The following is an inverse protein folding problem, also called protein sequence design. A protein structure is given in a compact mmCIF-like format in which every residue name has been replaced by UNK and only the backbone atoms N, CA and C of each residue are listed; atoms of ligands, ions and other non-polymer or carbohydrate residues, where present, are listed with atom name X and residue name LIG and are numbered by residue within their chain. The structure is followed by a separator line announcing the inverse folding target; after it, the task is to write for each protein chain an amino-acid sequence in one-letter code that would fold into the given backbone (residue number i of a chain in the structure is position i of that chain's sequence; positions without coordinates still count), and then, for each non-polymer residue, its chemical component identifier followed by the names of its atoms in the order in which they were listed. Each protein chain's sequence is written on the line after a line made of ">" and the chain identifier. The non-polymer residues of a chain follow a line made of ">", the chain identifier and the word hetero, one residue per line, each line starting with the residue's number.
data_IF_567327760269
#
_entry.id   IF_567327760269
#
_cell.length_a   1.000
_cell.length_b   1.000
_cell.length_c   1.000
_cell.angle_alpha   90.00
_cell.angle_beta   90.00
_cell.angle_gamma   90.00
#
_symmetry.space_group_name_H-M   'P 1'
#
loop_
_entity.id
_entity.type
_entity.pdbx_description
1 polymer ?
#
# COMPACT_ATOMS: atom_id res chain seq x y z
N UNK A 1 -6.18 9.14 17.45
CA UNK A 1 -7.37 9.38 17.91
C UNK A 1 -7.94 8.38 19.10
N UNK A 2 -7.98 7.22 19.16
CA UNK A 2 -8.73 6.58 19.95
C UNK A 2 -7.77 6.08 21.36
N UNK A 3 -6.24 6.52 21.23
CA UNK A 3 -5.46 6.55 22.64
C UNK A 3 -5.61 7.41 23.13
N UNK A 4 -5.85 9.32 22.25
CA UNK A 4 -6.15 10.31 22.91
C UNK A 4 -7.17 10.13 23.82
N UNK A 5 -7.86 9.44 22.95
CA UNK A 5 -9.62 9.84 23.93
C UNK A 5 -9.43 8.83 24.88
N UNK A 6 -8.12 7.80 25.47
CA UNK A 6 -8.24 7.48 26.73
C UNK A 6 -8.46 5.73 26.47
N UNK A 7 -8.90 5.27 25.05
CA UNK A 7 -9.45 4.01 24.96
C UNK A 7 -7.96 3.46 24.92
N UNK A 8 -8.26 2.19 25.67
CA UNK A 8 -7.14 0.97 25.65
C UNK A 8 -6.98 0.32 24.42
N UNK A 9 -5.71 1.02 23.32
CA UNK A 9 -5.87 0.20 21.92
C UNK A 9 -4.60 -0.29 21.65
N UNK A 10 -4.74 -1.18 20.97
CA UNK A 10 -3.58 -2.50 20.49
C UNK A 10 -3.37 -2.11 18.85
N UNK A 11 -2.22 -2.32 18.33
CA UNK A 11 -1.62 -2.17 16.83
C UNK A 11 -1.40 -3.44 16.49
N UNK A 12 -1.43 -4.48 15.31
CA UNK A 12 -1.40 -5.55 15.00
C UNK A 12 -0.97 -5.06 14.29
N UNK A 13 0.81 -5.52 13.60
CA UNK A 13 1.27 -5.38 11.88
C UNK A 13 2.24 -6.55 11.65
N UNK A 14 2.15 -7.26 10.64
CA UNK A 14 3.45 -7.94 9.76
C UNK A 14 4.95 -7.13 10.18
N UNK A 15 4.30 -5.74 9.19
CA UNK A 15 5.40 -4.75 9.44
C UNK A 15 4.95 -3.83 9.21
N UNK A 16 5.28 -2.51 10.22
CA UNK A 16 4.84 -0.92 10.58
C UNK A 16 5.43 -0.27 9.56
N UNK A 17 4.02 0.51 9.14
CA UNK A 17 4.39 1.27 7.41
C UNK A 17 4.01 0.42 6.84
N UNK A 18 3.94 -0.66 6.31
CA UNK A 18 3.36 -1.37 5.50
C UNK A 18 4.28 -1.62 4.18
N UNK A 19 3.35 -1.18 3.01
CA UNK A 19 3.87 -0.80 1.42
C UNK A 19 4.65 0.72 1.38
N UNK A 20 4.27 1.53 2.65
CA UNK A 20 4.58 2.53 2.44
C UNK A 20 6.19 2.72 2.68
N UNK A 21 7.11 1.28 3.07
CA UNK A 21 8.12 1.77 3.42
C UNK A 21 8.90 1.22 2.06
N UNK A 22 8.24 1.11 1.03
CA UNK A 22 8.47 0.63 -0.12
C UNK A 22 8.46 1.71 -1.28
N UNK A 23 8.17 2.73 -0.71
CA UNK A 23 8.04 4.25 -1.43
C UNK A 23 9.93 5.09 -1.54
N UNK A 24 9.99 5.42 -2.66
CA UNK A 24 11.27 6.08 -2.65
C UNK A 24 11.19 6.85 -2.28
N UNK A 25 10.46 7.60 -3.15
CA UNK A 25 10.12 9.49 -2.44
C UNK A 25 8.95 10.02 -2.00
N UNK A 26 8.43 10.61 -1.36
CA UNK A 26 7.20 11.28 -0.82
C UNK A 26 7.17 12.54 -0.67
N UNK A 27 6.24 13.31 -1.36
CA UNK A 27 6.53 14.75 -1.79
C UNK A 27 5.15 15.40 -1.74
N UNK A 28 4.07 14.17 -1.86
CA UNK A 28 2.40 14.41 -1.65
C UNK A 28 2.21 14.50 -0.46
N UNK A 29 2.58 14.47 0.60
CA UNK A 29 1.97 14.81 1.89
C UNK A 29 1.79 15.84 2.90
N UNK A 30 0.82 16.44 2.77
CA UNK A 30 0.70 17.76 3.04
C UNK A 30 1.54 17.96 5.09
N UNK A 31 2.73 18.77 4.83
CA UNK A 31 3.14 19.33 5.99
C UNK A 31 4.31 18.88 5.86
N UNK A 32 5.03 17.86 5.02
CA UNK A 32 6.04 16.80 5.15
C UNK A 32 6.15 17.52 3.56
N UNK A 33 7.39 18.56 3.03
CA UNK A 33 7.67 18.83 2.15
C UNK A 33 8.20 17.28 1.28
N UNK A 34 9.24 17.08 2.58
CA UNK A 34 10.07 15.66 0.93
C UNK A 34 10.17 14.66 2.33
N UNK A 35 10.05 13.45 1.59
CA UNK A 35 10.37 11.99 2.50
C UNK A 35 10.89 11.36 2.16
N UNK A 36 11.14 10.07 2.37
CA UNK A 36 11.13 8.43 2.05
C UNK A 36 10.03 7.35 2.63
N UNK A 37 9.61 6.71 2.38
CA UNK A 37 8.71 5.56 3.21
C UNK A 37 9.43 5.26 3.95
N UNK A 38 10.55 4.68 4.71
CA UNK A 38 11.12 4.04 5.54
C UNK A 38 11.26 5.35 6.80
N UNK A 39 11.83 6.48 6.19
CA UNK A 39 11.21 7.76 7.04
C UNK A 39 10.29 8.17 7.70
N UNK A 40 9.27 8.15 6.67
CA UNK A 40 8.33 8.47 7.43
C UNK A 40 7.22 7.05 8.15
N UNK A 41 7.38 6.03 7.73
CA UNK A 41 6.58 4.92 8.91
C UNK A 41 7.19 5.00 10.00
N UNK A 42 8.41 4.93 10.09
CA UNK A 42 9.41 5.35 11.47
C UNK A 42 9.17 6.78 12.14
N UNK A 43 8.93 7.65 11.60
CA UNK A 43 8.46 8.94 12.44
C UNK A 43 6.25 8.41 12.69
N UNK A 44 5.84 7.91 11.62
CA UNK A 44 4.36 7.66 12.30
C UNK A 44 4.55 6.37 13.08
N UNK A 45 5.34 5.46 13.32
CA UNK A 45 5.20 4.45 14.63
C UNK A 45 5.83 5.03 15.76
N UNK A 46 6.94 6.18 15.62
CA UNK A 46 7.19 7.33 16.72
C UNK A 46 6.34 7.74 17.14
N UNK A 47 5.66 8.79 16.51
CA UNK A 47 4.57 9.23 16.80
C UNK A 47 3.13 8.43 17.85
N UNK A 48 3.07 6.94 17.32
CA UNK A 48 2.08 6.22 17.84
C UNK A 48 2.68 5.91 19.22
N UNK A 49 4.30 5.55 19.31
CA UNK A 49 4.58 5.03 20.67
C UNK A 49 4.67 6.45 21.66
N UNK A 50 4.29 7.82 21.14
CA UNK A 50 4.43 8.47 22.65
C UNK A 50 3.03 8.94 23.25
N UNK A 51 2.13 7.30 22.51
CA UNK A 51 0.73 7.30 23.63
C UNK A 51 1.01 6.10 23.65
N UNK A 52 0.16 5.88 24.75
CA UNK A 52 -0.24 4.18 25.46
C UNK A 52 -0.68 3.58 24.76
N UNK A 53 -0.61 2.76 24.14
CA UNK A 53 -0.64 2.08 22.64
C UNK A 53 0.35 0.57 22.93
N UNK A 54 -0.58 -0.61 22.43
CA UNK A 54 -0.10 -2.10 23.09
C UNK A 54 0.54 -2.25 21.32
N UNK A 55 1.61 -1.94 21.10
CA UNK A 55 2.33 -2.27 19.72
C UNK A 55 2.52 -3.39 19.44
N UNK A 56 1.96 -3.89 18.51
CA UNK A 56 2.75 -5.92 18.24
C UNK A 56 3.08 -6.03 16.63
N UNK A 57 4.46 -5.59 16.61
CA UNK A 57 5.23 -5.57 15.66
C UNK A 57 5.39 -7.32 15.26
N UNK A 58 5.51 -7.86 13.77
CA UNK A 58 6.34 -8.58 13.22
C UNK A 58 5.29 -10.03 13.77
N UNK A 59 3.54 -9.27 13.90
CA UNK A 59 2.63 -10.71 13.91
C UNK A 59 1.26 -10.48 13.22
N UNK A 60 1.12 -11.38 12.81
CA UNK A 60 0.38 -11.31 10.81
C UNK A 60 -1.50 -12.34 11.81
N UNK A 61 -2.03 -11.42 11.26
CA UNK A 61 -3.60 -12.19 12.02
C UNK A 61 -3.93 -13.17 11.07
N UNK A 62 -4.31 -14.41 11.24
CA UNK A 62 -4.62 -15.13 10.58
C UNK A 62 -6.36 -15.53 10.39
N UNK A 63 -7.08 -14.94 11.54
CA UNK A 63 -8.06 -15.24 11.54
C UNK A 63 -9.32 -14.34 12.44
N UNK A 64 -10.13 -12.95 11.76
CA UNK A 64 -10.94 -12.90 12.86
C UNK A 64 -12.36 -13.55 13.19
N UNK A 65 -12.97 -13.57 14.83
CA UNK A 65 -13.46 -14.78 15.64
C UNK A 65 -14.95 -13.67 15.81
N UNK A 66 -16.15 -13.97 15.09
CA UNK A 66 -17.02 -12.73 15.82
C UNK A 66 -17.38 -12.60 16.94
N UNK A 67 -18.05 -11.95 17.29
CA UNK A 67 -18.11 -10.94 18.61
C UNK A 67 -18.84 -12.60 19.33
N UNK A 68 -18.53 -13.18 20.66
CA UNK A 68 -19.05 -14.16 21.11
C UNK A 68 -20.35 -13.37 22.07
N UNK A 69 -20.33 -14.67 23.14
CA UNK A 69 -21.63 -13.55 23.66
C UNK A 69 -21.51 -12.35 25.07
N UNK A 70 -19.88 -12.43 24.97
CA UNK A 70 -19.68 -11.71 26.32
C UNK A 70 -19.43 -9.81 25.40
N UNK A 71 -19.78 -10.00 23.87
CA UNK A 71 -19.22 -9.08 22.64
C UNK A 71 -17.99 -9.09 22.42
N UNK A 72 -17.25 -9.83 22.56
CA UNK A 72 -15.72 -9.20 22.22
C UNK A 72 -15.48 -10.03 20.71
N UNK A 73 -14.61 -9.33 19.84
CA UNK A 73 -14.42 -10.02 18.88
C UNK A 73 -12.96 -10.83 19.17
N UNK A 74 -12.54 -11.75 18.67
CA UNK A 74 -11.67 -12.60 18.85
C UNK A 74 -10.85 -12.41 17.57
N UNK A 75 -9.21 -11.70 17.37
CA UNK A 75 -7.98 -11.33 16.56
C UNK A 75 -7.04 -12.55 17.13
N UNK A 76 -7.31 -13.89 16.20
CA UNK A 76 -5.96 -14.99 16.11
C UNK A 76 -5.38 -14.61 15.33
N UNK A 77 -3.42 -14.59 16.15
CA UNK A 77 -2.54 -14.50 15.36
C UNK A 77 -2.21 -15.79 14.67
N UNK A 78 -0.85 -15.50 13.67
CA UNK A 78 -0.36 -17.04 13.19
C UNK A 78 0.30 -17.67 14.23
N UNK A 79 0.86 -17.08 14.93
CA UNK A 79 1.67 -17.76 16.41
C UNK A 79 0.90 -18.78 17.37
N UNK A 80 -0.08 -18.62 17.58
CA UNK A 80 -1.40 -19.14 17.82
C UNK A 80 -1.90 -18.44 19.53
N UNK A 81 -1.92 -17.08 19.49
CA UNK A 81 -2.31 -15.74 20.28
C UNK A 81 -3.44 -15.82 19.81
N UNK A 82 -4.35 -15.26 20.64
CA UNK A 82 -5.59 -14.79 20.38
C UNK A 82 -5.72 -13.37 21.37
N UNK A 83 -5.90 -12.15 20.49
CA UNK A 83 -6.16 -10.91 21.40
C UNK A 83 -7.69 -10.28 21.25
N UNK A 84 -8.27 -10.15 22.24
CA UNK A 84 -10.34 -10.05 22.50
C UNK A 84 -10.04 -8.52 22.40
N UNK A 85 -11.33 -7.91 22.17
CA UNK A 85 -11.40 -6.59 21.53
C UNK A 85 -12.78 -6.30 21.69
N UNK A 86 -13.55 -5.01 21.71
CA UNK A 86 -14.44 -4.65 21.63
C UNK A 86 -15.19 -4.08 20.64
N UNK A 87 -14.37 -3.55 19.50
CA UNK A 87 -14.16 -2.85 18.33
C UNK A 87 -12.91 -3.70 17.31
N UNK A 88 -12.95 -3.50 16.14
CA UNK A 88 -11.68 -3.57 15.28
C UNK A 88 -11.87 -2.75 14.60
N UNK A 89 -10.64 -2.25 14.11
CA UNK A 89 -10.72 -1.45 12.64
C UNK A 89 -9.20 -1.94 12.17
N UNK A 90 -9.88 -2.19 10.63
CA UNK A 90 -9.42 -3.20 9.70
C UNK A 90 -8.55 -2.28 8.67
N UNK A 91 -7.15 -2.21 9.08
CA UNK A 91 -6.23 -1.45 8.05
C UNK A 91 -5.47 -2.18 7.64
N UNK A 92 -5.75 -3.08 6.70
CA UNK A 92 -4.46 -3.99 5.84
C UNK A 92 -3.76 -3.93 4.97
N UNK A 93 -4.23 -2.61 4.22
CA UNK A 93 -3.47 -1.79 3.14
C UNK A 93 -4.12 -2.92 1.81
N UNK A 94 -3.25 -2.67 1.33
CA UNK A 94 -2.99 -3.35 -0.37
C UNK A 94 -1.67 -3.75 -0.69
N UNK A 95 -1.69 -4.95 -1.30
CA UNK A 95 -0.48 -5.11 -2.09
C UNK A 95 -0.53 -5.25 -3.18
N UNK A 96 0.58 -4.68 -4.26
CA UNK A 96 0.59 -4.93 -5.87
C UNK A 96 0.60 -6.19 -6.10
N UNK A 97 -0.02 -6.37 -7.53
CA UNK A 97 0.28 -7.61 -8.13
C UNK A 97 1.90 -7.45 -9.01
N UNK A 98 2.12 -8.76 -8.59
CA UNK A 98 3.44 -8.90 -9.19
C UNK A 98 3.05 -9.37 -10.73
N UNK A 99 3.86 -9.55 -11.73
CA UNK A 99 3.49 -9.88 -12.99
C UNK A 99 4.12 -11.37 -13.10
N UNK A 100 5.45 -11.52 -11.95
CA UNK A 100 6.05 -12.72 -11.92
C UNK A 100 6.91 -13.31 -12.93
N UNK A 101 7.69 -12.63 -13.50
CA UNK A 101 8.55 -12.65 -14.85
C UNK A 101 10.28 -12.73 -14.40
N UNK A 102 11.30 -12.92 -14.60
CA UNK A 102 12.22 -12.93 -14.32
C UNK A 102 12.63 -11.22 -14.94
N UNK A 103 13.76 -11.37 -13.40
CA UNK A 103 14.20 -9.72 -13.44
C UNK A 103 13.55 -8.78 -12.75
N UNK A 104 12.17 -8.71 -12.87
CA UNK A 104 10.79 -8.25 -11.79
C UNK A 104 11.67 -7.78 -10.65
N UNK A 105 11.89 -8.63 -9.69
CA UNK A 105 12.38 -7.98 -8.23
C UNK A 105 13.70 -7.58 -8.42
N UNK A 106 14.14 -8.17 -9.52
CA UNK A 106 15.85 -7.66 -9.31
C UNK A 106 15.60 -5.92 -9.69
N UNK A 107 15.14 -5.36 -10.74
CA UNK A 107 14.73 -4.21 -11.26
C UNK A 107 13.70 -3.48 -10.58
N UNK A 108 13.46 -4.23 -9.25
CA UNK A 108 12.01 -3.23 -8.74
C UNK A 108 13.25 -1.89 -7.95
N UNK A 109 12.71 -0.73 -8.45
CA UNK A 109 12.81 0.71 -7.92
C UNK A 109 14.05 0.78 -8.23
N UNK A 110 14.45 0.44 -10.18
CA UNK A 110 15.58 0.43 -11.00
C UNK A 110 15.31 0.23 -12.19
N UNK A 111 13.77 0.47 -12.36
CA UNK A 111 13.09 0.30 -13.87
C UNK A 111 11.75 -0.16 -13.76
N UNK A 112 11.47 -1.00 -12.63
CA UNK A 112 10.28 -1.62 -12.36
C UNK A 112 9.65 -0.60 -10.68
N UNK A 113 8.62 -0.09 -11.21
CA UNK A 113 7.61 0.30 -10.37
C UNK A 113 6.47 -0.14 -10.34
N UNK A 114 5.58 0.49 -9.22
CA UNK A 114 3.97 0.09 -8.98
C UNK A 114 3.38 1.23 -8.72
N UNK A 115 3.79 2.29 -8.23
CA UNK A 115 3.35 3.11 -7.97
C UNK A 115 3.13 4.70 -9.08
N UNK A 116 3.27 4.75 -10.39
CA UNK A 116 2.86 5.70 -11.53
C UNK A 116 3.34 7.09 -10.54
N UNK A 117 2.22 7.94 -9.64
CA UNK A 117 2.10 8.78 -8.88
C UNK A 117 3.88 8.84 -8.27
N UNK A 118 3.61 8.08 -7.87
CA UNK A 118 5.26 8.34 -6.79
C UNK A 118 6.52 8.03 -7.46
N UNK A 119 6.74 7.40 -8.29
CA UNK A 119 7.65 6.87 -8.91
C UNK A 119 7.59 7.70 -10.62
N UNK A 120 6.63 8.02 -11.24
CA UNK A 120 6.65 8.73 -12.83
C UNK A 120 7.71 9.42 -13.08
N UNK A 121 7.59 10.66 -12.19
CA UNK A 121 8.40 11.48 -12.57
C UNK A 121 9.72 11.46 -12.81
N UNK A 122 10.17 10.30 -12.09
CA UNK A 122 12.02 9.87 -12.33
C UNK A 122 11.85 8.83 -13.37
N UNK A 123 10.98 9.07 -14.08
CA UNK A 123 10.89 8.44 -15.83
C UNK A 123 10.94 9.42 -16.65
N UNK A 124 10.48 10.61 -16.38
CA UNK A 124 10.42 11.87 -17.40
C UNK A 124 11.32 11.79 -18.52
N UNK A 125 11.01 11.88 -19.45
CA UNK A 125 11.36 11.45 -21.34
C UNK A 125 12.18 10.61 -21.49
N UNK A 126 11.83 9.39 -20.94
CA UNK A 126 11.92 7.11 -21.22
C UNK A 126 11.05 6.96 -22.01
N UNK A 127 11.37 6.23 -21.86
CA UNK A 127 10.31 4.79 -22.36
C UNK A 127 9.71 3.97 -21.77
N UNK A 128 8.58 4.00 -21.69
CA UNK A 128 7.72 3.29 -20.22
C UNK A 128 6.86 2.12 -20.74
N UNK A 129 6.92 1.11 -20.30
CA UNK A 129 5.91 0.10 -20.09
C UNK A 129 4.94 -0.17 -19.14
N UNK A 130 3.63 0.15 -19.17
CA UNK A 130 2.61 -0.18 -18.62
C UNK A 130 2.00 -1.98 -18.25
N UNK A 131 1.87 -2.81 -17.31
CA UNK A 131 1.59 -3.96 -17.64
C UNK A 131 0.20 -3.94 -16.80
N UNK A 132 -0.88 -4.34 -17.31
CA UNK A 132 -2.21 -4.81 -17.16
C UNK A 132 -3.39 -3.57 -17.62
N UNK A 133 -4.00 -4.09 -18.09
CA UNK A 133 -5.12 -3.44 -18.79
C UNK A 133 -6.58 -2.73 -17.75
N UNK A 134 -6.73 -3.08 -16.95
CA UNK A 134 -7.29 -3.04 -16.31
C UNK A 134 -7.61 -1.45 -15.59
N UNK A 135 -8.69 -0.93 -14.89
CA UNK A 135 -8.68 0.78 -14.73
C UNK A 135 -7.30 1.12 -13.78
N UNK A 136 -6.68 0.64 -12.74
CA UNK A 136 -5.54 1.05 -12.59
C UNK A 136 -4.58 1.41 -13.55
N UNK A 137 -4.62 0.49 -14.69
CA UNK A 137 -2.85 0.18 -15.58
C UNK A 137 -3.34 1.29 -16.78
N UNK A 138 -4.73 1.06 -16.85
CA UNK A 138 -5.28 2.19 -18.44
C UNK A 138 -5.13 4.04 -17.46
N UNK A 139 -5.21 4.46 -16.09
CA UNK A 139 -5.06 5.45 -15.27
C UNK A 139 -3.58 5.92 -16.06
N UNK A 140 -2.65 4.57 -15.45
CA UNK A 140 -1.06 4.68 -14.85
C UNK A 140 -0.79 4.94 -16.23
N UNK A 141 -1.55 4.69 -17.75
CA UNK A 141 -0.78 4.75 -18.80
C UNK A 141 -1.24 6.46 -19.56
N UNK A 142 -2.82 6.66 -18.77
CA UNK A 142 -3.02 8.23 -19.36
C UNK A 142 -1.91 9.25 -18.48
N UNK A 143 -1.66 9.12 -17.31
CA UNK A 143 -1.18 10.07 -16.03
C UNK A 143 0.37 9.83 -16.71
N UNK A 144 0.96 8.61 -17.15
CA UNK A 144 2.45 8.41 -17.55
C UNK A 144 2.80 9.15 -19.20
N UNK A 145 1.84 9.12 -19.71
CA UNK A 145 1.62 9.91 -21.16
C UNK A 145 2.07 11.33 -21.04
N UNK A 146 1.73 11.70 -20.18
CA UNK A 146 1.93 13.44 -19.60
C UNK A 146 3.34 13.80 -19.50
N UNK A 147 4.17 12.46 -18.88
CA UNK A 147 5.51 12.64 -18.31
C UNK A 147 6.67 12.02 -19.19
N UNK A 148 6.33 10.77 -19.33
CA UNK A 148 7.36 10.67 -20.32
C UNK A 148 7.49 10.55 -22.17
N UNK A 149 8.24 9.92 -22.38
CA UNK A 149 8.85 10.43 -24.08
C UNK A 149 7.71 9.25 -24.55
N UNK A 150 7.29 7.96 -24.29
CA UNK A 150 6.19 7.12 -24.28
C UNK A 150 6.10 6.32 -23.68
N UNK A 151 4.43 5.93 -23.74
CA UNK A 151 4.04 4.85 -23.04
C UNK A 151 3.80 3.90 -24.05
N UNK A 152 3.82 2.06 -23.20
CA UNK A 152 3.06 1.20 -24.02
C UNK A 152 2.13 0.32 -23.07
N UNK A 153 0.81 0.21 -23.08
CA UNK A 153 0.20 -0.59 -22.30
C UNK A 153 0.13 -1.86 -22.72
N UNK A 154 0.59 -2.72 -22.05
CA UNK A 154 0.63 -4.36 -22.25
C UNK A 154 -0.63 -5.25 -21.26
N UNK A 155 -1.99 -5.68 -22.20
CA UNK A 155 -2.97 -6.21 -21.61
C UNK A 155 -2.25 -8.10 -21.84
N UNK A 156 -2.53 -8.61 -21.11
CA UNK A 156 -2.07 -9.89 -21.02
C UNK A 156 -3.53 -10.85 -21.58
N UNK A 157 -5.18 -10.75 -21.43
CA UNK A 157 -5.93 -10.55 -22.16
C UNK A 157 -6.04 -9.92 -23.98
N UNK A 158 -7.18 -10.07 -24.84
CA UNK A 158 -7.85 -9.50 -26.21
C UNK A 158 -8.18 -8.67 -25.93
N UNK A 159 -8.55 -8.12 -24.63
CA UNK A 159 -9.15 -6.82 -24.64
C UNK A 159 -9.09 -5.75 -22.80
N UNK A 160 -9.21 -4.68 -22.92
CA UNK A 160 -8.93 -3.91 -21.92
C UNK A 160 -9.74 -4.16 -21.02
N UNK A 161 -9.73 -4.35 -19.75
CA UNK A 161 -10.89 -4.31 -18.66
C UNK A 161 -11.63 -2.96 -18.23
N UNK A 162 -10.71 -2.18 -18.37
CA UNK A 162 -10.89 -0.56 -18.02
C UNK A 162 -12.15 -0.30 -18.50
N UNK A 163 -13.05 0.39 -17.64
CA UNK A 163 -13.73 0.76 -17.78
C UNK A 163 -13.95 2.00 -19.32
N UNK A 164 -15.29 1.66 -19.70
CA UNK A 164 -15.17 2.59 -21.01
C UNK A 164 -15.03 3.96 -21.34
N UNK A 165 -15.12 4.80 -20.10
CA UNK A 165 -14.76 6.20 -20.28
C UNK A 165 -13.18 6.25 -20.04
N UNK A 166 -12.47 5.49 -19.49
CA UNK A 166 -10.99 5.31 -19.17
C UNK A 166 -10.30 5.39 -20.26
N UNK A 167 -10.72 3.93 -21.27
CA UNK A 167 -10.42 3.47 -22.39
C UNK A 167 -10.65 4.55 -23.71
N UNK A 168 -11.66 5.71 -23.57
CA UNK A 168 -11.67 6.35 -24.39
C UNK A 168 -10.38 7.83 -24.47
N UNK A 169 -10.12 7.93 -23.13
CA UNK A 169 -8.42 9.11 -22.77
C UNK A 169 -7.60 8.30 -23.36
N UNK A 170 -6.94 6.70 -23.81
CA UNK A 170 -5.92 6.26 -24.46
C UNK A 170 -5.98 6.86 -25.83
#
# INVERSE_FOLDING_TARGET
>A
YAARKGIRTGVVAERIGGQTNDTLGIENYISVLETDGPKFASALESHMKAYDVDLMPRQKVARIVPANESGLIGVQLQNGATLNARSLVLSTGARWRQVGVPGENEYRNRGVAYCPHCDGPLFKGKRTAVIGGGNSGVEAAIDLAGIVAHVTLIEFGEQLRADAVLVKKL
#
